data_IF_361498430910
#
_entry.id   IF_361498430910
#
_cell.length_a   1.000
_cell.length_b   1.000
_cell.length_c   1.000
_cell.angle_alpha   90.00
_cell.angle_beta   90.00
_cell.angle_gamma   90.00
#
_symmetry.space_group_name_H-M   'P 1'
#
loop_
_entity.id
_entity.type
_entity.pdbx_description
1 polymer ?
#
# COMPACT_ATOMS: atom_id res chain seq x y z
N UNK A 1 -24.18 4.98 -43.12
CA UNK A 1 -23.51 4.86 -42.55
C UNK A 1 -24.18 5.22 -40.90
N UNK A 2 -24.80 6.78 -40.73
CA UNK A 2 -25.51 6.60 -39.22
C UNK A 2 -26.86 4.74 -39.59
N UNK A 3 -27.53 4.99 -40.54
CA UNK A 3 -28.41 3.84 -40.69
C UNK A 3 -27.94 2.45 -40.44
N UNK A 4 -26.90 1.98 -40.50
CA UNK A 4 -26.45 0.70 -40.14
C UNK A 4 -25.99 -0.16 -39.09
N UNK A 5 -25.69 1.13 -38.38
CA UNK A 5 -25.53 1.05 -37.05
C UNK A 5 -26.58 0.63 -35.80
N UNK A 6 -27.36 1.77 -36.46
CA UNK A 6 -29.31 1.64 -35.81
C UNK A 6 -29.82 0.54 -36.46
N UNK A 7 -29.53 -0.12 -37.54
CA UNK A 7 -29.78 -1.12 -38.21
C UNK A 7 -29.53 -2.40 -37.54
N UNK A 8 -28.43 -2.86 -37.56
CA UNK A 8 -27.60 -3.63 -36.44
C UNK A 8 -27.81 -3.65 -34.73
N UNK A 9 -28.30 -2.58 -34.27
CA UNK A 9 -28.49 -2.59 -32.93
C UNK A 9 -30.33 -3.19 -33.15
N UNK A 10 -30.85 -2.38 -34.03
CA UNK A 10 -32.53 -3.32 -34.18
C UNK A 10 -32.57 -4.48 -34.58
N UNK A 11 -31.31 -4.96 -35.08
CA UNK A 11 -31.06 -6.55 -35.45
C UNK A 11 -30.55 -7.46 -34.19
N UNK A 12 -29.74 -6.82 -33.48
CA UNK A 12 -29.78 -7.65 -32.07
C UNK A 12 -31.06 -7.47 -31.17
N UNK A 13 -32.12 -7.23 -31.13
CA UNK A 13 -33.09 -6.38 -30.28
C UNK A 13 -32.47 -6.06 -29.10
N UNK A 14 -31.98 -5.31 -28.99
CA UNK A 14 -31.26 -4.45 -27.50
C UNK A 14 -32.30 -4.83 -26.52
N UNK A 15 -33.94 -5.24 -26.68
CA UNK A 15 -34.56 -5.30 -25.99
C UNK A 15 -34.85 -7.15 -25.39
N UNK A 16 -34.17 -7.75 -26.73
CA UNK A 16 -34.50 -9.16 -26.43
C UNK A 16 -33.22 -9.32 -25.70
N UNK A 17 -31.85 -9.37 -26.03
CA UNK A 17 -30.43 -9.04 -25.35
C UNK A 17 -30.65 -9.00 -24.26
N UNK A 18 -31.45 -7.30 -23.82
CA UNK A 18 -31.05 -6.92 -22.37
C UNK A 18 -32.44 -7.87 -21.90
N UNK A 19 -33.16 -8.74 -22.40
CA UNK A 19 -33.99 -9.44 -21.52
C UNK A 19 -33.48 -10.62 -21.66
N UNK A 20 -32.51 -11.37 -22.56
CA UNK A 20 -31.95 -13.00 -21.98
C UNK A 20 -30.69 -12.19 -21.43
N UNK A 21 -29.94 -11.30 -21.20
CA UNK A 21 -29.27 -10.96 -19.90
C UNK A 21 -29.80 -11.00 -18.42
N UNK A 22 -31.24 -9.96 -18.64
CA UNK A 22 -31.86 -9.71 -17.66
C UNK A 22 -32.35 -11.28 -16.80
N UNK A 23 -33.04 -12.37 -17.48
CA UNK A 23 -33.23 -12.96 -17.46
C UNK A 23 -32.40 -14.61 -17.02
N UNK A 24 -30.88 -14.08 -17.38
CA UNK A 24 -29.56 -14.86 -17.00
C UNK A 24 -29.18 -14.41 -15.57
N UNK A 25 -29.87 -13.50 -14.86
CA UNK A 25 -29.41 -13.30 -13.35
C UNK A 25 -30.30 -13.17 -12.48
N UNK A 26 -30.85 -14.43 -12.39
CA UNK A 26 -32.01 -14.45 -11.32
C UNK A 26 -32.96 -13.55 -10.62
N UNK A 27 -33.16 -12.39 -11.78
CA UNK A 27 -34.09 -11.04 -10.98
C UNK A 27 -34.93 -10.72 -11.93
N UNK A 28 -36.04 -11.91 -12.02
CA UNK A 28 -37.42 -11.87 -12.93
C UNK A 28 -38.35 -11.52 -11.84
N UNK A 29 -38.58 -10.18 -11.30
CA UNK A 29 -39.68 -9.72 -10.15
C UNK A 29 -40.38 -8.81 -11.20
N UNK A 30 -41.75 -8.32 -11.06
CA UNK A 30 -41.91 -7.52 -11.92
C UNK A 30 -41.81 -6.03 -11.64
N UNK A 31 -41.41 -6.17 -10.78
CA UNK A 31 -40.98 -4.54 -9.96
C UNK A 31 -39.88 -3.73 -10.46
N UNK A 32 -38.91 -5.52 -11.39
CA UNK A 32 -37.98 -4.26 -11.64
C UNK A 32 -38.15 -4.40 -13.08
N UNK A 33 -39.07 -5.24 -14.15
CA UNK A 33 -39.28 -5.38 -15.50
C UNK A 33 -39.29 -3.81 -15.63
N UNK A 34 -40.03 -2.92 -15.13
CA UNK A 34 -40.54 -1.74 -15.49
C UNK A 34 -39.15 -0.72 -15.63
N UNK A 35 -37.52 -1.35 -15.51
CA UNK A 35 -36.59 -0.44 -15.70
C UNK A 35 -35.87 -0.72 -17.06
N UNK A 36 -36.32 -1.70 -17.26
CA UNK A 36 -35.68 -2.14 -19.09
C UNK A 36 -35.53 -0.73 -20.04
N UNK A 37 -37.01 0.04 -19.97
CA UNK A 37 -36.67 1.33 -21.10
C UNK A 37 -35.47 1.94 -20.40
N UNK A 38 -35.20 2.27 -19.34
CA UNK A 38 -34.30 3.33 -18.81
C UNK A 38 -32.87 2.41 -19.18
N UNK A 39 -32.50 0.93 -19.43
CA UNK A 39 -31.63 0.61 -20.27
C UNK A 39 -31.66 0.59 -21.11
N UNK A 40 -32.07 1.23 -22.14
CA UNK A 40 -32.35 1.21 -23.86
C UNK A 40 -32.41 2.56 -24.05
N UNK A 41 -32.83 3.74 -23.37
CA UNK A 41 -32.60 5.19 -23.68
C UNK A 41 -31.45 5.13 -23.60
N UNK A 42 -31.08 6.22 -24.69
CA UNK A 42 -30.10 6.81 -25.12
C UNK A 42 -29.59 7.98 -24.60
N UNK A 43 -29.61 8.13 -22.92
CA UNK A 43 -29.67 8.76 -22.61
C UNK A 43 -28.53 8.68 -21.05
N UNK A 44 -27.91 9.73 -20.71
CA UNK A 44 -26.98 9.98 -19.47
C UNK A 44 -27.29 9.48 -18.11
N UNK A 45 -28.04 8.56 -17.68
CA UNK A 45 -29.51 8.26 -16.80
C UNK A 45 -28.11 7.64 -15.88
N UNK A 46 -27.18 7.32 -15.92
CA UNK A 46 -26.10 6.58 -14.44
C UNK A 46 -25.74 7.20 -13.62
N UNK A 47 -25.56 8.58 -14.17
CA UNK A 47 -25.55 9.97 -13.70
C UNK A 47 -25.99 10.45 -12.29
N UNK A 48 -27.77 9.91 -12.30
CA UNK A 48 -27.97 10.24 -11.33
C UNK A 48 -28.24 9.76 -9.67
N UNK A 49 -28.48 10.05 -8.91
CA UNK A 49 -27.89 8.94 -7.45
C UNK A 49 -28.97 8.36 -7.40
N UNK A 50 -30.26 8.00 -8.55
CA UNK A 50 -31.09 7.15 -8.46
C UNK A 50 -31.03 5.81 -9.48
N UNK A 51 -29.54 5.99 -10.04
CA UNK A 51 -29.91 4.67 -11.13
C UNK A 51 -29.72 3.36 -10.29
N UNK A 52 -31.14 2.92 -10.75
CA UNK A 52 -31.31 1.41 -9.76
C UNK A 52 -30.14 0.29 -10.62
N UNK A 53 -29.99 -0.45 -9.05
CA UNK A 53 -28.65 -1.52 -9.05
C UNK A 53 -29.00 -2.55 -10.41
N UNK A 54 -30.56 -2.79 -10.63
CA UNK A 54 -30.94 -3.65 -11.57
C UNK A 54 -30.61 -2.95 -13.01
N UNK A 55 -30.58 -1.84 -13.72
CA UNK A 55 -30.23 -0.77 -14.86
C UNK A 55 -28.46 -1.10 -14.79
N UNK A 56 -27.67 -0.62 -13.67
CA UNK A 56 -26.15 -1.22 -14.03
C UNK A 56 -26.20 -2.46 -13.74
N UNK A 57 -26.60 -3.80 -13.49
CA UNK A 57 -26.69 -5.11 -14.00
C UNK A 57 -26.89 -5.83 -15.18
N UNK A 58 -28.16 -5.05 -16.06
CA UNK A 58 -28.56 -5.03 -16.88
C UNK A 58 -27.50 -4.94 -18.21
N UNK A 59 -26.93 -3.45 -18.16
CA UNK A 59 -26.11 -2.98 -18.80
C UNK A 59 -24.60 -3.62 -19.24
N UNK A 60 -24.32 -4.23 -17.80
CA UNK A 60 -22.89 -5.56 -17.58
C UNK A 60 -23.12 -6.96 -18.33
N UNK A 61 -24.54 -7.12 -18.22
CA UNK A 61 -24.37 -8.67 -18.82
C UNK A 61 -25.15 -8.83 -20.53
N UNK A 62 -26.02 -7.20 -20.51
CA UNK A 62 -25.36 -6.71 -22.34
C UNK A 62 -24.78 -6.54 -22.80
N UNK A 63 -23.37 -5.43 -22.30
CA UNK A 63 -21.97 -5.30 -22.57
C UNK A 63 -21.08 -6.79 -22.87
N UNK A 64 -21.27 -8.03 -21.90
CA UNK A 64 -21.13 -9.46 -21.95
C UNK A 64 -21.63 -10.17 -22.83
N UNK A 65 -22.99 -9.68 -23.14
CA UNK A 65 -23.13 -10.73 -24.30
C UNK A 65 -22.75 -10.45 -25.60
N UNK A 66 -22.68 -9.16 -26.02
CA UNK A 66 -22.54 -8.66 -27.02
C UNK A 66 -20.42 -9.07 -27.39
N UNK A 67 -20.08 -9.09 -26.58
CA UNK A 67 -18.53 -9.83 -26.58
C UNK A 67 -18.59 -11.32 -26.39
N UNK A 68 -19.64 -11.83 -25.98
CA UNK A 68 -19.65 -13.37 -26.12
C UNK A 68 -20.09 -13.55 -27.68
N UNK A 69 -21.46 -13.55 -28.10
CA UNK A 69 -22.06 -13.19 -29.34
C UNK A 69 -21.60 -12.64 -30.94
N UNK A 70 -21.37 -10.80 -30.51
CA UNK A 70 -20.89 -10.45 -31.84
C UNK A 70 -19.33 -9.68 -31.36
N UNK A 71 -18.11 -10.40 -31.76
CA UNK A 71 -17.31 -9.43 -31.07
C UNK A 71 -16.92 -8.65 -32.10
N UNK A 72 -16.95 -9.03 -33.69
CA UNK A 72 -16.78 -8.17 -34.89
C UNK A 72 -17.44 -7.33 -34.47
N UNK A 73 -18.39 -6.81 -34.05
CA UNK A 73 -19.34 -5.59 -33.82
C UNK A 73 -18.36 -4.37 -32.83
N UNK A 74 -17.47 -4.83 -32.07
CA UNK A 74 -16.18 -4.26 -31.03
C UNK A 74 -15.58 -4.28 -32.08
N UNK A 75 -15.27 -4.32 -33.80
CA UNK A 75 -14.00 -4.53 -34.47
C UNK A 75 -14.44 -3.08 -35.06
N UNK A 76 -15.50 -2.58 -35.65
CA UNK A 76 -15.49 -1.70 -36.44
C UNK A 76 -16.52 -0.44 -35.80
N UNK A 77 -17.45 -0.49 -34.41
CA UNK A 77 -17.67 0.70 -34.44
C UNK A 77 -17.50 1.17 -32.66
N UNK A 78 -16.37 0.49 -32.48
CA UNK A 78 -16.30 0.98 -30.50
C UNK A 78 -16.11 2.07 -30.03
N UNK A 79 -15.61 3.33 -31.29
CA UNK A 79 -15.69 4.69 -30.29
C UNK A 79 -16.87 5.01 -30.26
N UNK A 80 -17.92 4.50 -30.69
CA UNK A 80 -19.58 4.68 -31.11
C UNK A 80 -20.12 4.22 -29.83
N UNK A 81 -19.53 2.79 -29.90
CA UNK A 81 -20.02 2.55 -28.67
C UNK A 81 -19.89 2.70 -26.93
N UNK A 82 -18.52 3.10 -26.95
CA UNK A 82 -17.98 4.08 -26.27
C UNK A 82 -18.57 5.39 -25.69
N UNK A 83 -18.82 6.10 -26.62
CA UNK A 83 -20.16 7.58 -26.93
C UNK A 83 -21.44 7.48 -26.40
N UNK A 84 -22.14 6.71 -26.25
CA UNK A 84 -23.80 6.63 -26.55
C UNK A 84 -24.50 5.76 -25.75
N UNK A 85 -23.82 5.10 -24.81
CA UNK A 85 -24.18 4.11 -23.50
C UNK A 85 -23.35 4.56 -22.42
N UNK A 86 -24.68 3.77 -20.96
CA UNK A 86 -24.30 3.98 -19.83
C UNK A 86 -22.90 3.90 -19.57
N UNK A 87 -22.77 4.23 -17.98
CA UNK A 87 -21.46 4.17 -17.83
C UNK A 87 -20.74 2.45 -17.32
N UNK A 88 -21.49 2.06 -16.86
CA UNK A 88 -21.10 0.52 -16.92
C UNK A 88 -21.09 -0.19 -18.18
N UNK A 89 -21.97 0.12 -19.23
CA UNK A 89 -22.18 -0.82 -20.48
C UNK A 89 -20.42 -0.51 -21.07
N UNK A 90 -20.28 0.90 -21.01
CA UNK A 90 -18.66 1.08 -21.67
C UNK A 90 -17.58 1.42 -21.04
N UNK A 91 -17.49 0.95 -19.43
CA UNK A 91 -16.69 0.36 -18.56
C UNK A 91 -16.76 -1.19 -19.03
N UNK A 92 -17.52 -2.28 -19.22
CA UNK A 92 -17.18 -3.17 -19.41
C UNK A 92 -16.59 -3.74 -21.14
N UNK A 93 -16.91 -2.98 -21.98
CA UNK A 93 -16.26 -3.01 -23.41
C UNK A 93 -15.24 -2.19 -23.35
N UNK A 94 -14.61 -1.24 -22.62
CA UNK A 94 -13.36 -0.55 -22.44
C UNK A 94 -12.40 -1.59 -21.74
N UNK A 95 -12.82 -2.18 -21.12
CA UNK A 95 -11.59 -3.68 -20.10
C UNK A 95 -11.39 -4.65 -20.72
N UNK A 96 -12.76 -5.42 -21.67
CA UNK A 96 -12.52 -6.13 -22.82
C UNK A 96 -11.54 -5.76 -23.86
N UNK A 97 -12.14 -4.68 -24.58
CA UNK A 97 -10.91 -4.25 -25.59
C UNK A 97 -9.55 -3.88 -25.57
N UNK A 98 -9.33 -3.06 -24.17
CA UNK A 98 -7.89 -3.38 -23.62
C UNK A 98 -7.29 -4.39 -23.06
N UNK A 99 -7.92 -5.05 -22.82
CA UNK A 99 -7.09 -6.37 -22.59
C UNK A 99 -6.92 -7.72 -24.29
N UNK A 100 -7.93 -7.51 -24.87
CA UNK A 100 -7.68 -8.63 -25.76
C UNK A 100 -7.48 -7.88 -27.69
N UNK A 101 -7.26 -6.61 -27.40
CA UNK A 101 -6.80 -5.90 -29.12
C UNK A 101 -5.72 -4.66 -28.85
N UNK A 102 -4.31 -5.36 -28.73
CA UNK A 102 -3.27 -4.92 -29.12
C UNK A 102 -3.03 -3.43 -29.68
N UNK A 103 -3.58 -3.58 -30.92
CA UNK A 103 -3.68 -2.11 -31.63
C UNK A 103 -4.16 -0.85 -31.20
N UNK A 104 -5.92 -1.25 -30.41
CA UNK A 104 -6.36 -0.33 -30.15
C UNK A 104 -6.37 0.46 -28.52
N UNK A 105 -5.57 -0.81 -27.67
CA UNK A 105 -5.18 0.18 -26.34
C UNK A 105 -5.16 1.21 -26.29
N UNK A 106 -4.18 2.02 -26.80
CA UNK A 106 -3.70 3.09 -27.10
C UNK A 106 -4.41 4.41 -27.42
N UNK A 107 -5.41 4.33 -28.06
CA UNK A 107 -6.86 4.89 -28.84
C UNK A 107 -7.73 5.18 -27.96
N UNK A 108 -8.25 3.61 -27.10
CA UNK A 108 -8.87 3.84 -25.78
C UNK A 108 -8.91 4.43 -24.95
N UNK A 109 -7.43 4.37 -24.69
CA UNK A 109 -6.99 4.78 -23.20
C UNK A 109 -7.00 6.38 -23.75
N UNK A 110 -6.80 7.22 -24.88
CA UNK A 110 -6.64 8.03 -25.31
C UNK A 110 -8.17 8.47 -25.20
N UNK A 111 -9.26 8.02 -25.83
CA UNK A 111 -10.60 8.15 -25.53
C UNK A 111 -10.95 8.61 -24.43
N UNK A 112 -10.79 7.63 -23.50
CA UNK A 112 -11.04 8.22 -21.82
C UNK A 112 -10.65 9.07 -21.54
N UNK A 113 -9.19 9.29 -21.89
CA UNK A 113 -8.51 10.39 -21.13
C UNK A 113 -9.51 12.09 -21.71
N UNK A 114 -9.32 12.02 -22.92
CA UNK A 114 -10.19 12.82 -23.51
C UNK A 114 -11.45 12.89 -23.03
N UNK A 115 -12.41 11.90 -22.74
CA UNK A 115 -13.93 12.11 -22.18
C UNK A 115 -13.86 12.32 -20.56
N UNK A 116 -13.04 12.61 -19.89
CA UNK A 116 -12.60 12.94 -18.46
C UNK A 116 -13.95 12.21 -17.82
N UNK A 117 -14.07 11.04 -18.29
CA UNK A 117 -15.09 10.08 -17.93
C UNK A 117 -13.78 9.14 -16.66
N UNK A 118 -13.89 9.29 -15.44
CA UNK A 118 -13.12 8.67 -14.17
C UNK A 118 -13.52 6.69 -14.34
N UNK A 119 -14.80 6.55 -15.23
CA UNK A 119 -15.18 5.18 -14.47
C UNK A 119 -14.76 4.77 -15.84
N UNK A 120 -14.66 5.43 -17.03
CA UNK A 120 -14.10 4.31 -18.20
C UNK A 120 -12.56 4.46 -18.16
N UNK A 121 -12.29 5.57 -17.33
CA UNK A 121 -10.75 5.33 -17.40
C UNK A 121 -10.35 4.35 -16.66
N UNK A 122 -10.61 4.00 -14.97
CA UNK A 122 -10.91 2.88 -14.82
C UNK A 122 -10.95 1.74 -14.85
N UNK A 123 -11.83 0.99 -15.95
CA UNK A 123 -12.15 0.25 -16.59
C UNK A 123 -11.17 0.39 -17.72
N UNK A 124 -10.57 0.76 -18.78
CA UNK A 124 -9.54 0.85 -19.22
C UNK A 124 -7.94 0.54 -19.08
N UNK A 125 -8.15 1.02 -17.42
CA UNK A 125 -6.68 0.24 -16.92
C UNK A 125 -7.07 -0.46 -16.51
N UNK A 126 -8.20 -0.96 -16.15
CA UNK A 126 -8.28 -2.53 -15.31
C UNK A 126 -8.44 -3.97 -16.62
N UNK A 127 -8.76 -3.62 -17.77
CA UNK A 127 -7.98 -3.80 -18.86
C UNK A 127 -7.09 -4.04 -19.40
N UNK A 128 -6.20 -2.89 -19.11
CA UNK A 128 -4.66 -2.66 -19.29
C UNK A 128 -3.83 -3.58 -18.40
N UNK A 129 -3.82 -3.45 -16.87
CA UNK A 129 -3.88 -4.22 -15.86
C UNK A 129 -3.47 -5.78 -16.82
N UNK A 130 -4.58 -6.33 -16.79
CA UNK A 130 -4.58 -7.96 -17.75
C UNK A 130 -3.93 -7.91 -18.47
N UNK A 131 -3.75 -7.29 -19.76
CA UNK A 131 -3.00 -7.06 -21.04
C UNK A 131 -1.53 -7.30 -20.68
N UNK A 132 -1.07 -6.33 -19.43
CA UNK A 132 0.38 -6.61 -19.48
C UNK A 132 0.29 -7.48 -18.86
N UNK A 133 0.09 -8.30 -17.67
CA UNK A 133 0.00 -9.41 -17.02
C UNK A 133 0.44 -10.72 -17.86
N UNK A 134 -0.75 -10.58 -19.01
CA UNK A 134 -0.37 -11.66 -20.13
C UNK A 134 0.44 -10.95 -21.61
N UNK A 135 1.39 -10.65 -20.96
CA UNK A 135 2.68 -9.85 -21.66
C UNK A 135 2.12 -9.49 -23.37
N UNK A 136 0.73 -8.65 -23.93
CA UNK A 136 -0.23 -8.74 -24.92
C UNK A 136 0.15 -7.51 -25.63
N UNK A 137 1.19 -6.19 -24.72
CA UNK A 137 1.75 -5.21 -25.05
C UNK A 137 3.35 -5.40 -25.63
N UNK A 138 3.20 -4.86 -27.04
CA UNK A 138 4.46 -5.12 -27.99
C UNK A 138 4.58 -3.91 -28.74
N UNK A 139 6.29 -3.88 -29.20
CA UNK A 139 6.11 -2.73 -30.07
C UNK A 139 5.59 -1.43 -29.85
N UNK A 140 5.08 -0.83 -31.18
CA UNK A 140 5.06 1.25 -30.98
C UNK A 140 3.33 1.50 -30.33
N UNK A 141 2.81 0.10 -30.22
CA UNK A 141 1.73 0.23 -29.18
C UNK A 141 2.25 0.12 -27.42
N UNK A 142 3.07 -0.22 -27.26
CA UNK A 142 3.90 -0.93 -26.15
C UNK A 142 4.40 0.77 -25.81
N UNK A 143 4.65 1.67 -26.21
CA UNK A 143 5.29 2.93 -25.99
C UNK A 143 4.32 3.89 -26.45
N UNK A 144 3.02 4.07 -27.16
CA UNK A 144 1.97 4.77 -26.78
C UNK A 144 1.34 4.80 -25.44
N UNK A 145 1.09 3.85 -25.34
CA UNK A 145 0.34 2.77 -23.83
C UNK A 145 0.95 3.72 -22.37
N UNK A 146 2.66 3.72 -22.39
CA UNK A 146 3.40 3.93 -21.60
C UNK A 146 3.19 5.60 -21.38
N UNK A 147 3.30 6.21 -22.86
CA UNK A 147 3.26 8.09 -22.63
C UNK A 147 1.49 8.28 -22.10
N UNK A 148 1.36 7.92 -22.32
CA UNK A 148 -0.65 7.45 -22.10
C UNK A 148 -0.33 7.78 -20.32
N UNK A 149 -0.09 6.49 -19.98
CA UNK A 149 -0.27 6.52 -18.35
C UNK A 149 0.81 7.32 -17.88
N UNK A 150 1.91 7.95 -18.05
CA UNK A 150 2.63 8.61 -17.51
C UNK A 150 2.09 10.51 -17.46
N UNK A 151 0.99 10.85 -18.69
CA UNK A 151 0.43 11.68 -18.90
C UNK A 151 -0.61 11.71 -17.93
N UNK A 152 -1.36 10.27 -17.53
CA UNK A 152 -2.13 9.80 -16.20
C UNK A 152 -1.50 10.34 -15.08
N UNK A 153 -0.30 9.96 -14.60
CA UNK A 153 0.45 10.60 -13.45
C UNK A 153 0.43 11.76 -13.31
N UNK A 154 0.12 12.52 -13.84
CA UNK A 154 0.44 13.99 -13.58
C UNK A 154 -1.01 14.32 -13.86
N UNK A 155 -2.20 14.00 -13.95
CA UNK A 155 -3.96 14.09 -14.12
C UNK A 155 -4.30 14.85 -12.80
N UNK A 156 -5.32 15.62 -12.58
CA UNK A 156 -5.56 15.91 -11.72
C UNK A 156 -7.15 15.27 -11.34
N UNK A 157 -6.38 13.94 -10.61
CA UNK A 157 -8.05 13.58 -10.84
C UNK A 157 -7.08 12.36 -9.21
N UNK A 158 -7.87 12.59 -8.24
CA UNK A 158 -7.41 11.51 -6.98
C UNK A 158 -8.04 10.27 -7.10
N UNK A 159 -8.39 9.85 -7.80
CA UNK A 159 -9.32 8.57 -8.37
C UNK A 159 -8.30 7.25 -8.85
N UNK A 160 -7.26 7.65 -9.44
CA UNK A 160 -5.70 6.78 -10.61
C UNK A 160 -4.74 6.46 -9.36
N UNK A 161 -4.84 5.83 -8.20
CA UNK A 161 -3.15 6.28 -7.66
C UNK A 161 -2.49 4.70 -8.09
N UNK A 162 -3.71 4.03 -8.86
CA UNK A 162 -2.26 2.47 -8.83
C UNK A 162 -1.57 2.85 -10.70
N UNK A 163 -1.79 3.88 -11.25
CA UNK A 163 -1.56 4.34 -12.53
C UNK A 163 0.11 4.40 -12.60
N UNK A 164 0.92 4.69 -11.48
CA UNK A 164 2.70 4.57 -11.55
C UNK A 164 2.83 3.16 -11.34
N UNK A 165 2.09 2.25 -10.48
CA UNK A 165 2.36 0.54 -10.53
C UNK A 165 2.66 0.12 -11.90
N UNK A 166 0.98 0.69 -12.53
CA UNK A 166 1.12 0.06 -14.15
C UNK A 166 2.34 0.61 -15.29
N UNK A 167 2.72 1.94 -15.23
CA UNK A 167 4.01 2.28 -15.98
C UNK A 167 5.40 1.09 -15.69
N UNK A 168 5.62 0.85 -14.11
CA UNK A 168 6.73 -0.05 -13.92
C UNK A 168 6.20 -1.11 -14.46
N UNK A 169 5.01 -2.07 -14.41
CA UNK A 169 5.00 -2.86 -15.13
C UNK A 169 4.74 -3.34 -16.50
N UNK A 170 4.81 -2.19 -17.24
CA UNK A 170 4.70 -1.61 -18.89
C UNK A 170 6.04 -1.81 -19.15
N UNK A 171 6.81 -0.90 -18.53
CA UNK A 171 8.70 -0.65 -18.40
C UNK A 171 9.03 -0.46 -17.65
N UNK A 172 9.95 -1.32 -16.66
CA UNK A 172 10.14 -1.51 -15.50
C UNK A 172 11.46 -0.35 -15.60
N UNK A 173 12.09 -0.22 -16.78
CA UNK A 173 13.64 0.18 -16.64
C UNK A 173 13.56 1.63 -17.24
N UNK A 174 12.54 1.71 -18.03
CA UNK A 174 11.81 3.42 -18.82
C UNK A 174 12.12 4.09 -17.30
N UNK A 175 10.74 3.15 -16.33
CA UNK A 175 10.01 4.01 -15.67
C UNK A 175 10.93 4.48 -14.33
N UNK A 176 12.02 4.06 -14.15
CA UNK A 176 12.72 4.31 -13.14
C UNK A 176 13.04 6.01 -13.28
N UNK A 177 13.32 6.26 -14.69
CA UNK A 177 13.74 7.37 -14.91
C UNK A 177 12.56 8.58 -15.17
N UNK A 178 11.45 8.10 -15.40
CA UNK A 178 10.62 9.01 -15.97
C UNK A 178 9.42 9.29 -15.10
N UNK A 179 9.36 8.38 -14.18
CA UNK A 179 8.63 8.47 -12.78
C UNK A 179 8.69 9.85 -11.97
N UNK A 180 10.37 9.62 -12.01
CA UNK A 180 11.49 10.79 -10.63
C UNK A 180 11.45 11.82 -11.64
N UNK A 181 11.36 12.29 -12.81
CA UNK A 181 10.95 13.71 -13.56
C UNK A 181 10.77 14.57 -12.13
N UNK A 182 11.28 15.87 -12.92
CA UNK A 182 10.76 17.06 -11.84
C UNK A 182 9.09 17.33 -11.90
N UNK A 183 8.74 17.35 -12.86
CA UNK A 183 7.43 17.07 -13.15
C UNK A 183 6.55 15.97 -12.38
N UNK A 184 7.00 14.98 -12.12
CA UNK A 184 6.53 13.63 -12.04
C UNK A 184 6.47 14.32 -10.13
N UNK A 185 7.16 14.68 -9.59
CA UNK A 185 8.28 14.94 -8.66
C UNK A 185 7.50 16.10 -8.00
N UNK A 186 6.83 16.56 -8.53
CA UNK A 186 6.04 18.23 -7.83
C UNK A 186 5.26 18.02 -6.34
N UNK A 187 5.24 18.30 -5.39
CA UNK A 187 4.53 18.43 -4.58
C UNK A 187 3.25 18.43 -4.06
N UNK A 188 2.80 19.18 -5.36
CA UNK A 188 1.40 19.19 -6.00
C UNK A 188 0.51 17.97 -6.85
N UNK A 189 1.65 17.42 -7.08
CA UNK A 189 1.35 16.10 -8.05
C UNK A 189 -0.12 15.13 -7.09
N UNK A 190 -1.19 14.84 -7.36
CA UNK A 190 -1.93 14.26 -6.44
C UNK A 190 -1.56 12.43 -6.37
N UNK A 191 -0.68 12.20 -7.12
CA UNK A 191 -0.08 10.82 -7.72
C UNK A 191 0.91 10.65 -6.77
N UNK A 192 1.99 11.95 -6.14
CA UNK A 192 3.07 11.50 -5.85
C UNK A 192 3.40 10.38 -4.89
N UNK A 193 2.41 10.25 -4.00
CA UNK A 193 2.57 9.33 -3.40
C UNK A 193 2.94 8.31 -3.64
N UNK A 194 1.89 7.63 -4.55
CA UNK A 194 2.15 6.75 -5.52
C UNK A 194 3.22 6.23 -5.96
N UNK A 195 3.96 7.59 -6.88
CA UNK A 195 4.45 7.71 -7.44
C UNK A 195 5.71 7.05 -6.81
N UNK A 196 6.18 7.89 -5.69
CA UNK A 196 7.16 7.55 -4.51
C UNK A 196 7.40 6.00 -4.43
N UNK A 197 6.24 5.38 -4.02
CA UNK A 197 6.07 3.99 -3.89
C UNK A 197 6.63 3.20 -4.94
N UNK A 198 6.57 3.73 -6.17
CA UNK A 198 6.67 2.66 -7.09
C UNK A 198 7.88 3.24 -7.47
N UNK A 199 8.79 4.03 -7.04
CA UNK A 199 9.93 4.69 -7.50
C UNK A 199 11.02 3.95 -6.37
N UNK A 200 10.50 3.73 -4.97
CA UNK A 200 11.34 2.70 -3.76
C UNK A 200 11.02 1.18 -4.71
N UNK A 201 10.04 0.50 -4.65
CA UNK A 201 9.99 -0.68 -5.33
C UNK A 201 11.04 -0.81 -6.47
N UNK A 202 10.80 -0.15 -7.72
CA UNK A 202 11.98 -0.17 -8.79
C UNK A 202 13.38 0.38 -8.23
N UNK A 203 13.49 0.99 -7.34
CA UNK A 203 15.13 1.41 -7.10
C UNK A 203 15.65 2.67 -7.73
N UNK A 204 14.68 3.26 -7.85
CA UNK A 204 14.90 4.58 -9.03
C UNK A 204 15.82 5.55 -9.10
N UNK A 205 16.24 6.04 -9.83
CA UNK A 205 17.56 7.10 -9.87
C UNK A 205 16.64 8.41 -9.98
N UNK A 206 16.29 8.54 -7.86
CA UNK A 206 16.10 9.59 -8.04
C UNK A 206 17.45 10.66 -7.46
N UNK A 207 17.30 12.12 -7.05
CA UNK A 207 18.45 12.75 -6.33
C UNK A 207 17.98 13.32 -5.31
N UNK A 208 18.75 13.16 -4.35
CA UNK A 208 18.75 13.57 -2.64
C UNK A 208 18.01 15.22 -2.66
N UNK A 209 18.43 16.17 -3.52
CA UNK A 209 18.35 17.08 -3.21
C UNK A 209 16.72 17.56 -3.49
N UNK A 210 15.93 16.37 -4.83
CA UNK A 210 14.48 16.77 -5.30
C UNK A 210 13.80 15.98 -3.98
N UNK A 211 14.53 14.69 -3.60
CA UNK A 211 13.64 14.38 -2.12
C UNK A 211 13.65 15.32 -0.82
N UNK A 212 14.77 16.13 -0.67
CA UNK A 212 14.96 17.25 0.47
C UNK A 212 13.66 17.88 -0.04
N UNK A 213 13.78 18.42 -1.10
CA UNK A 213 12.66 19.80 -1.45
C UNK A 213 11.30 19.30 -1.19
N UNK A 214 10.91 17.64 -1.35
CA UNK A 214 9.71 17.50 -1.42
C UNK A 214 9.57 17.41 -0.37
N UNK A 215 9.99 16.49 1.00
CA UNK A 215 10.17 16.60 2.21
C UNK A 215 9.56 17.89 2.77
N UNK A 216 10.61 18.56 2.18
CA UNK A 216 10.68 20.15 3.43
C UNK A 216 9.06 20.78 3.51
N UNK A 217 8.76 20.68 1.51
CA UNK A 217 7.65 21.73 1.14
C UNK A 217 6.68 20.63 2.00
N UNK A 218 6.21 19.69 1.93
CA UNK A 218 5.35 18.76 2.64
C UNK A 218 5.02 18.61 3.63
N UNK A 219 6.17 18.50 4.50
CA UNK A 219 6.18 18.92 5.90
C UNK A 219 5.77 20.38 6.28
N UNK A 220 6.12 21.42 5.72
CA UNK A 220 5.44 23.10 5.81
C UNK A 220 4.55 23.05 5.92
N UNK A 221 4.16 22.48 4.75
CA UNK A 221 2.73 22.58 4.21
C UNK A 221 1.01 21.84 4.22
N UNK A 222 1.86 21.08 5.42
CA UNK A 222 0.93 19.79 6.31
C UNK A 222 -0.21 20.17 6.93
N UNK A 223 -1.55 20.15 6.69
CA UNK A 223 -2.23 20.29 7.10
C UNK A 223 -2.75 19.48 8.67
N UNK A 224 -3.47 20.16 9.62
CA UNK A 224 -4.03 18.85 10.51
C UNK A 224 -4.20 17.91 10.22
N UNK A 225 -3.54 16.87 10.50
CA UNK A 225 -3.62 15.18 10.56
C UNK A 225 -4.21 15.08 9.17
N UNK A 226 -3.70 15.71 8.11
CA UNK A 226 -3.55 14.89 6.42
C UNK A 226 -2.54 13.78 6.41
N UNK A 227 -4.03 12.38 5.65
CA UNK A 227 -3.23 11.70 5.13
C UNK A 227 -2.32 11.05 3.86
N UNK A 228 -2.60 12.34 2.75
CA UNK A 228 -1.75 12.12 2.37
C UNK A 228 -0.31 12.62 2.30
N UNK A 229 0.19 14.05 3.15
CA UNK A 229 1.47 14.29 3.44
C UNK A 229 2.26 13.29 4.20
N UNK A 230 1.10 12.67 5.13
CA UNK A 230 2.22 11.62 5.86
C UNK A 230 2.27 9.96 5.07
N UNK A 231 1.60 9.95 4.27
CA UNK A 231 1.62 9.16 2.83
C UNK A 231 3.59 9.25 1.90
N UNK A 232 3.27 10.68 1.73
CA UNK A 232 4.33 11.22 1.25
C UNK A 232 6.02 11.03 1.77
N UNK A 233 5.43 11.63 3.20
CA UNK A 233 6.65 11.93 3.62
C UNK A 233 7.41 10.66 3.98
N UNK A 234 6.47 9.39 4.49
CA UNK A 234 6.77 8.28 4.62
C UNK A 234 7.82 7.39 3.20
N UNK A 235 7.17 7.34 2.42
CA UNK A 235 7.98 7.32 1.16
C UNK A 235 9.49 8.09 0.57
N UNK A 236 9.25 8.99 0.24
CA UNK A 236 10.55 9.47 0.93
C UNK A 236 11.85 9.62 1.84
N UNK A 237 11.01 8.87 3.25
CA UNK A 237 12.05 8.39 3.87
C UNK A 237 12.12 7.29 3.56
N UNK A 238 11.65 6.21 2.97
CA UNK A 238 11.85 4.78 2.75
C UNK A 238 12.83 4.86 1.73
N UNK A 239 12.56 5.85 0.60
CA UNK A 239 13.63 5.83 -1.05
C UNK A 239 14.52 6.41 -0.39
N UNK A 240 14.72 7.07 0.65
CA UNK A 240 16.23 7.86 0.81
C UNK A 240 17.19 6.24 1.45
N UNK A 241 16.07 5.86 2.39
CA UNK A 241 16.91 4.63 3.37
C UNK A 241 17.29 3.61 2.18
N UNK A 242 16.67 3.34 1.27
CA UNK A 242 16.70 2.19 0.30
C UNK A 242 18.47 2.88 -0.48
N UNK A 243 18.61 4.22 -0.64
CA UNK A 243 19.58 4.07 -1.62
C UNK A 243 20.74 4.51 -0.50
N UNK A 244 21.25 4.53 0.60
CA UNK A 244 21.55 3.85 2.01
C UNK A 244 23.39 5.18 1.43
N UNK A 245 23.10 5.71 1.08
CA UNK A 245 24.25 6.88 0.42
C UNK A 245 24.06 8.44 0.79
N UNK A 246 25.72 9.19 1.58
CA UNK A 246 25.80 10.12 2.25
C UNK A 246 24.99 11.09 1.96
N UNK A 247 24.62 11.47 0.39
CA UNK A 247 23.78 12.29 -0.09
C UNK A 247 22.32 12.02 0.48
N UNK A 248 22.24 11.16 0.83
CA UNK A 248 20.66 10.70 1.88
C UNK A 248 20.53 10.91 2.53
N UNK A 249 21.52 11.12 3.38
CA UNK A 249 21.74 11.93 5.43
C UNK A 249 20.87 12.73 5.46
N UNK A 250 20.51 14.29 4.95
CA UNK A 250 20.33 14.99 5.63
C UNK A 250 18.28 14.75 5.91
N UNK A 251 17.85 14.48 4.93
CA UNK A 251 16.38 13.73 4.90
C UNK A 251 16.09 13.30 5.74
N UNK A 252 17.05 11.92 6.11
CA UNK A 252 16.61 10.86 7.37
C UNK A 252 17.13 11.75 8.60
N UNK A 253 18.37 12.53 8.98
CA UNK A 253 18.57 13.31 10.28
C UNK A 253 17.30 14.22 10.10
N UNK A 254 16.50 14.91 8.90
CA UNK A 254 15.39 15.70 9.27
C UNK A 254 14.10 15.24 9.93
N UNK A 255 14.17 13.63 9.13
CA UNK A 255 13.01 12.95 9.55
C UNK A 255 12.99 12.44 10.65
N UNK A 256 14.07 11.91 11.44
CA UNK A 256 14.72 11.20 12.47
C UNK A 256 13.88 12.60 13.86
N UNK A 257 13.95 13.13 13.97
CA UNK A 257 13.18 14.96 14.56
C UNK A 257 12.04 14.88 13.97
N UNK A 258 11.21 14.48 13.71
CA UNK A 258 9.73 14.73 13.22
C UNK A 258 8.85 14.28 14.27
N UNK A 259 7.65 15.03 13.97
CA UNK A 259 6.69 14.75 15.31
C UNK A 259 5.87 13.96 14.87
N UNK A 260 5.69 13.21 13.79
CA UNK A 260 5.14 12.04 13.25
C UNK A 260 5.91 10.81 13.63
N UNK A 261 5.13 10.17 14.71
CA UNK A 261 6.65 8.87 15.27
C UNK A 261 6.55 8.00 14.26
N UNK A 262 5.85 7.57 12.64
CA UNK A 262 6.20 6.76 11.92
C UNK A 262 7.88 7.24 10.76
N UNK A 263 7.95 8.40 10.65
CA UNK A 263 8.11 9.39 10.03
C UNK A 263 9.83 9.45 10.79
N UNK A 264 9.57 9.73 12.36
CA UNK A 264 10.16 9.43 13.33
C UNK A 264 11.53 8.28 13.12
N UNK A 265 10.49 7.41 13.57
CA UNK A 265 10.96 6.17 13.11
C UNK A 265 11.76 5.46 11.91
N UNK A 266 11.36 5.47 10.62
CA UNK A 266 11.80 5.28 9.63
C UNK A 266 13.09 5.71 9.45
N UNK A 267 13.45 7.40 9.53
CA UNK A 267 14.60 8.75 10.01
C UNK A 267 15.43 7.86 10.66
N UNK A 268 15.16 7.93 12.11
CA UNK A 268 16.18 7.07 12.91
C UNK A 268 16.88 6.03 12.23
N UNK A 269 15.92 4.55 11.86
CA UNK A 269 16.22 3.41 11.21
C UNK A 269 17.12 3.61 9.88
N UNK A 270 17.11 4.61 8.94
CA UNK A 270 17.78 4.79 7.93
C UNK A 270 19.22 5.15 8.75
N UNK A 271 18.72 6.30 9.20
CA UNK A 271 20.23 7.06 10.01
C UNK A 271 20.98 6.08 10.86
N UNK A 272 20.61 4.97 11.19
CA UNK A 272 21.82 3.07 11.99
C UNK A 272 21.76 2.85 10.34
N UNK A 273 20.82 2.42 9.94
CA UNK A 273 21.77 1.52 8.34
C UNK A 273 22.76 2.42 8.17
N UNK A 274 22.53 3.67 7.32
CA UNK A 274 23.33 4.80 6.82
C UNK A 274 24.68 4.50 7.33
N UNK A 275 24.96 4.31 8.81
CA UNK A 275 26.04 4.64 10.00
C UNK A 275 26.84 3.21 9.71
N UNK A 276 25.97 1.67 9.64
CA UNK A 276 26.21 0.70 10.49
C UNK A 276 26.10 -0.43 9.06
N UNK A 277 26.77 -0.37 8.08
CA UNK A 277 26.05 -1.88 6.89
C UNK A 277 26.20 -3.14 7.84
N UNK A 278 26.35 -3.55 8.91
CA UNK A 278 26.87 -4.71 10.05
C UNK A 278 25.54 -4.95 10.54
N UNK A 279 24.11 -4.35 10.39
CA UNK A 279 23.21 -3.97 11.62
C UNK A 279 23.31 -4.41 12.80
N UNK A 280 23.66 -3.41 13.63
CA UNK A 280 23.86 -3.64 14.68
C UNK A 280 23.06 -4.57 15.70
N UNK A 281 21.52 -4.22 15.38
CA UNK A 281 20.78 -5.20 16.30
C UNK A 281 20.61 -6.32 15.99
N UNK A 282 21.31 -7.02 14.67
CA UNK A 282 21.67 -8.32 14.10
C UNK A 282 22.89 -9.08 14.90
N UNK A 283 24.17 -7.85 14.92
CA UNK A 283 25.17 -8.12 15.55
C UNK A 283 25.07 -8.19 17.00
N UNK A 284 24.44 -7.41 17.50
CA UNK A 284 24.45 -7.63 19.22
C UNK A 284 23.62 -9.08 19.79
N UNK A 285 22.22 -9.44 18.84
CA UNK A 285 21.17 -10.45 19.27
C UNK A 285 22.60 -11.69 18.85
N UNK A 286 23.23 -11.71 17.54
CA UNK A 286 24.06 -12.70 17.43
C UNK A 286 25.02 -13.18 18.98
N UNK A 287 26.07 -11.63 19.14
CA UNK A 287 26.78 -11.46 20.41
C UNK A 287 26.10 -12.13 21.48
N UNK A 288 25.16 -12.05 22.28
CA UNK A 288 25.00 -12.47 23.46
C UNK A 288 24.35 -13.74 23.67
N UNK A 289 24.18 -14.43 22.19
CA UNK A 289 23.71 -15.75 22.01
C UNK A 289 25.39 -16.56 21.46
N UNK A 290 26.48 -16.16 21.27
CA UNK A 290 28.02 -16.57 21.08
C UNK A 290 28.36 -16.39 21.87
N UNK A 291 28.37 -15.34 22.90
CA UNK A 291 29.32 -14.93 23.81
C UNK A 291 29.19 -14.71 25.19
N UNK A 292 30.34 -15.03 26.33
CA UNK A 292 29.57 -14.89 27.55
C UNK A 292 29.23 -13.38 27.81
N UNK A 293 28.37 -13.34 28.55
CA UNK A 293 27.49 -12.10 28.95
C UNK A 293 28.38 -10.93 29.79
N UNK A 294 29.38 -11.65 30.21
CA UNK A 294 30.19 -10.64 31.16
C UNK A 294 31.30 -9.80 30.05
N UNK A 295 31.77 -10.24 29.21
CA UNK A 295 32.77 -10.43 27.84
C UNK A 295 32.12 -9.20 27.13
N UNK A 296 30.49 -8.77 27.13
CA UNK A 296 29.60 -7.58 25.94
C UNK A 296 29.68 -6.76 26.87
N UNK A 297 29.73 -5.54 25.90
CA UNK A 297 29.77 -4.36 26.46
C UNK A 297 28.00 -3.89 26.60
N UNK A 298 28.02 -3.08 27.62
CA UNK A 298 26.13 -2.38 28.13
C UNK A 298 25.72 -2.15 26.56
N UNK A 299 26.39 -1.80 25.74
CA UNK A 299 25.36 -1.02 24.93
C UNK A 299 24.62 -2.23 23.88
N UNK A 300 25.81 -3.17 23.75
CA UNK A 300 25.20 -4.44 22.64
C UNK A 300 24.26 -5.57 24.04
N UNK A 301 24.37 -5.37 25.13
CA UNK A 301 23.63 -6.21 25.75
C UNK A 301 21.98 -5.08 25.85
N UNK A 302 21.92 -4.22 25.80
CA UNK A 302 20.76 -3.27 25.71
C UNK A 302 19.97 -3.84 24.85
N UNK A 303 21.39 -3.41 23.47
CA UNK A 303 20.15 -3.42 22.00
C UNK A 303 19.77 -4.83 21.95
N UNK A 304 20.08 -5.97 22.53
CA UNK A 304 20.22 -7.05 22.29
C UNK A 304 19.09 -7.74 22.83
N UNK A 305 18.92 -7.42 24.03
CA UNK A 305 17.87 -7.89 25.11
C UNK A 305 16.40 -6.78 24.88
N UNK A 306 16.59 -5.45 24.55
CA UNK A 306 15.56 -4.96 24.05
C UNK A 306 14.76 -5.51 22.47
N UNK A 307 15.47 -5.79 21.94
CA UNK A 307 15.27 -6.13 20.80
C UNK A 307 14.95 -7.48 20.62
N UNK A 308 15.14 -8.44 21.16
CA UNK A 308 14.27 -9.81 21.60
C UNK A 308 13.29 -9.69 22.38
N UNK A 309 12.81 -8.78 23.27
CA UNK A 309 11.57 -8.91 23.50
C UNK A 309 10.99 -8.17 22.85
N UNK A 310 10.98 -7.47 22.16
CA UNK A 310 10.30 -6.73 21.20
C UNK A 310 9.47 -8.10 20.10
N UNK A 311 10.23 -8.68 19.56
CA UNK A 311 10.31 -10.06 18.70
C UNK A 311 9.17 -11.35 19.57
N UNK A 312 9.75 -10.96 20.92
CA UNK A 312 9.09 -12.05 21.76
C UNK A 312 7.54 -11.85 22.16
N UNK A 313 7.45 -10.33 22.18
CA UNK A 313 6.19 -10.26 22.72
C UNK A 313 5.38 -9.78 21.87
N UNK A 314 5.68 -9.03 20.88
CA UNK A 314 4.32 -8.27 19.98
C UNK A 314 4.31 -9.23 18.55
N UNK A 315 5.14 -10.27 18.42
CA UNK A 315 4.82 -11.49 17.13
C UNK A 315 3.84 -12.67 17.75
N UNK A 316 3.41 -12.94 18.82
CA UNK A 316 3.05 -13.91 19.23
C UNK A 316 1.33 -13.64 20.02
N UNK A 317 0.40 -14.53 19.71
CA UNK A 317 -0.94 -14.16 20.10
C UNK A 317 -0.70 -13.80 21.33
N UNK A 318 0.16 -14.75 22.27
CA UNK A 318 0.06 -14.57 23.81
C UNK A 318 0.68 -13.69 24.25
N UNK A 319 1.71 -13.19 23.29
CA UNK A 319 2.80 -11.96 23.75
C UNK A 319 3.17 -12.20 25.28
N UNK A 320 3.09 -11.12 26.11
CA UNK A 320 3.76 -11.36 27.57
C UNK A 320 3.56 -12.77 27.96
N UNK A 321 2.61 -13.13 28.04
CA UNK A 321 2.45 -14.61 28.98
C UNK A 321 3.37 -15.44 28.13
N UNK A 322 3.33 -15.39 26.72
CA UNK A 322 4.20 -16.61 26.09
C UNK A 322 5.76 -15.33 26.54
N UNK A 323 6.04 -14.69 26.49
CA UNK A 323 7.68 -13.97 26.86
C UNK A 323 7.51 -14.24 28.13
N UNK A 324 7.04 -14.69 29.24
CA UNK A 324 6.82 -15.23 30.93
C UNK A 324 7.10 -16.31 30.72
N UNK A 325 6.97 -17.32 30.44
CA UNK A 325 6.85 -18.84 30.37
C UNK A 325 8.21 -19.33 29.51
N UNK A 326 8.60 -18.82 28.52
CA UNK A 326 10.19 -18.82 27.69
C UNK A 326 11.02 -18.63 28.30
N UNK A 327 10.81 -16.92 28.78
CA UNK A 327 12.52 -16.52 29.40
C UNK A 327 12.40 -17.22 30.71
N UNK A 328 14.23 -17.26 30.64
CA UNK A 328 14.48 -17.65 32.38
C UNK A 328 14.99 -16.01 33.23
N UNK A 329 14.70 -16.48 34.39
CA UNK A 329 15.00 -15.49 35.27
C UNK A 329 15.84 -14.48 35.10
N UNK A 330 16.98 -15.05 34.50
CA UNK A 330 18.21 -14.13 34.13
C UNK A 330 17.94 -13.13 33.21
N UNK A 331 17.38 -13.84 31.79
CA UNK A 331 17.32 -13.13 30.72
C UNK A 331 16.17 -12.13 31.10
N UNK A 332 15.47 -12.47 31.72
CA UNK A 332 14.23 -11.34 32.36
C UNK A 332 14.35 -10.09 33.10
N UNK A 333 15.67 -10.27 33.91
CA UNK A 333 16.34 -9.22 34.41
C UNK A 333 16.74 -8.40 33.81
N UNK A 334 17.52 -9.24 33.03
CA UNK A 334 18.33 -8.54 31.74
C UNK A 334 17.99 -7.90 31.00
N UNK A 335 16.39 -7.91 30.22
CA UNK A 335 15.20 -6.91 29.53
C UNK A 335 14.98 -6.67 30.55
N UNK A 336 14.39 -6.64 31.77
CA UNK A 336 13.76 -5.28 32.38
C UNK A 336 14.92 -4.08 32.63
N UNK A 337 16.07 -4.12 33.09
CA UNK A 337 17.52 -3.42 33.09
C UNK A 337 17.45 -2.80 31.76
N UNK A 338 17.88 -3.42 30.73
CA UNK A 338 17.28 -3.32 29.14
C UNK A 338 16.50 -2.01 28.91
N UNK A 339 15.47 -2.60 29.22
CA UNK A 339 14.23 -1.15 29.22
C UNK A 339 14.01 -0.21 29.80
N UNK A 340 14.51 -0.37 31.05
CA UNK A 340 15.34 0.75 32.28
C UNK A 340 15.88 1.80 31.53
N UNK A 341 17.04 1.20 30.77
CA UNK A 341 18.16 2.23 29.99
C UNK A 341 17.76 2.59 29.05
N UNK A 342 16.70 2.15 28.57
CA UNK A 342 16.30 2.90 27.16
C UNK A 342 14.75 4.19 27.72
N UNK A 343 14.53 3.74 28.87
CA UNK A 343 13.36 4.45 29.51
C UNK A 343 12.03 4.29 28.91
N UNK A 344 11.84 3.00 28.52
CA UNK A 344 10.54 2.69 28.14
C UNK A 344 9.77 2.14 29.43
N UNK A 345 9.34 3.06 30.28
CA UNK A 345 8.69 2.90 31.10
C UNK A 345 7.15 1.89 31.32
N UNK A 346 6.64 1.96 30.14
CA UNK A 346 4.91 1.34 30.43
C UNK A 346 5.54 0.05 30.10
N UNK A 347 6.49 -0.41 29.50
CA UNK A 347 7.09 -1.58 29.32
C UNK A 347 7.75 -2.52 30.58
N UNK A 348 8.64 -1.29 31.46
CA UNK A 348 9.82 -1.22 32.37
C UNK A 348 8.23 -1.84 33.39
N UNK A 349 7.57 -1.16 33.36
CA UNK A 349 6.09 -1.07 34.31
C UNK A 349 5.59 -2.66 34.08
N UNK A 350 5.18 -2.89 33.39
CA UNK A 350 4.60 -4.29 32.68
C UNK A 350 5.49 -5.60 32.74
N UNK A 351 6.88 -5.27 33.07
CA UNK A 351 7.49 -6.28 33.37
C UNK A 351 7.91 -6.53 35.10
N UNK A 352 7.68 -5.30 35.45
CA UNK A 352 8.03 -5.15 36.88
C UNK A 352 6.42 -5.66 37.47
N UNK A 353 5.42 -5.67 37.05
CA UNK A 353 4.04 -5.76 37.53
C UNK A 353 3.95 -7.62 37.50
N UNK A 354 4.78 -8.21 36.37
CA UNK A 354 5.13 -9.88 36.61
C UNK A 354 5.50 -9.79 37.43
N UNK A 355 6.49 -9.57 37.67
CA UNK A 355 7.68 -9.68 39.29
C UNK A 355 6.46 -9.99 39.88
N UNK A 356 6.23 -8.73 40.58
CA UNK A 356 5.61 -8.51 41.65
C UNK A 356 4.35 -10.04 41.29
N UNK A 357 3.86 -10.40 40.62
CA UNK A 357 2.65 -10.95 40.24
C UNK A 357 3.01 -12.81 40.48
N UNK A 358 3.97 -12.93 40.08
CA UNK A 358 4.53 -14.29 39.47
C UNK A 358 5.85 -14.46 40.35
N UNK A 359 6.26 -13.45 41.24
CA UNK A 359 7.67 -13.61 42.32
C UNK A 359 8.73 -13.72 41.37
N UNK A 360 10.39 -13.47 42.10
CA UNK A 360 11.26 -13.70 41.10
C UNK A 360 11.31 -14.42 40.01
N UNK A 361 11.03 -15.35 39.76
CA UNK A 361 11.05 -15.97 38.17
C UNK A 361 9.86 -16.49 38.12
N UNK A 362 9.17 -15.75 36.69
CA UNK A 362 7.60 -15.74 36.65
C UNK A 362 7.42 -16.97 35.68
N UNK A 363 8.50 -17.61 35.06
CA UNK A 363 8.36 -19.11 34.57
C UNK A 363 8.18 -20.20 35.80
N UNK A 364 8.70 -20.17 36.99
CA UNK A 364 8.05 -20.79 37.65
C UNK A 364 6.71 -20.35 38.74
N UNK A 365 6.33 -19.24 39.08
CA UNK A 365 5.33 -18.73 39.32
C UNK A 365 3.86 -18.81 38.28
N UNK A 366 4.22 -18.94 36.79
CA UNK A 366 3.46 -19.99 35.87
C UNK A 366 2.84 -21.00 35.83
N UNK A 367 4.15 -21.67 36.50
CA UNK A 367 3.88 -23.32 36.47
C UNK A 367 3.03 -23.69 37.66
N UNK A 368 3.12 -23.05 38.55
CA UNK A 368 2.16 -22.96 39.63
C UNK A 368 0.86 -22.75 40.09
N UNK A 369 0.22 -21.48 39.09
CA UNK A 369 -1.04 -21.30 38.55
C UNK A 369 -1.61 -22.42 38.40
N UNK A 370 -3.05 -22.42 38.51
CA UNK A 370 -4.21 -23.56 38.11
C UNK A 370 -4.70 -23.03 37.60
N UNK A 371 -5.16 -23.43 36.45
CA UNK A 371 -5.91 -23.59 35.06
C UNK A 371 -7.00 -21.58 35.02
N UNK A 372 -7.46 -22.43 36.42
CA UNK A 372 -8.88 -20.87 36.25
C UNK A 372 -8.21 -19.10 36.72
N UNK A 373 -7.02 -19.67 37.74
CA UNK A 373 -6.41 -18.61 37.94
C UNK A 373 -5.31 -17.86 36.86
N UNK A 374 -4.54 -19.06 35.87
CA UNK A 374 -4.05 -18.87 34.90
C UNK A 374 -4.64 -18.02 33.40
N UNK A 375 -5.71 -18.45 33.57
CA UNK A 375 -7.26 -18.06 32.82
C UNK A 375 -7.36 -16.15 32.33
N UNK A 376 -7.54 -15.98 34.32
CA UNK A 376 -7.88 -14.64 34.95
C UNK A 376 -6.15 -13.91 34.41
N UNK A 377 -5.30 -14.22 34.79
CA UNK A 377 -4.18 -13.72 34.69
C UNK A 377 -3.99 -13.41 33.28
N UNK A 378 -3.82 -13.84 32.48
CA UNK A 378 -4.07 -14.00 30.83
C UNK A 378 -5.18 -12.60 30.35
N UNK A 379 -5.68 -12.56 30.74
CA UNK A 379 -6.83 -11.89 31.13
C UNK A 379 -6.20 -9.99 31.08
N UNK A 380 -5.60 -10.09 32.67
CA UNK A 380 -4.88 -8.73 33.06
C UNK A 380 -4.06 -8.59 32.09
N UNK A 381 -3.33 -9.83 32.09
CA UNK A 381 -2.21 -9.35 30.87
C UNK A 381 -2.19 -8.60 29.70
N UNK A 382 -3.17 -9.46 28.85
CA UNK A 382 -3.90 -8.82 27.65
C UNK A 382 -4.34 -7.59 27.49
N UNK A 383 -4.84 -6.77 28.68
CA UNK A 383 -5.47 -5.43 29.02
C UNK A 383 -4.15 -4.40 29.36
N UNK A 384 -2.67 -4.84 29.80
CA UNK A 384 -1.53 -4.68 30.28
C UNK A 384 -0.91 -4.38 29.06
N UNK A 385 -1.03 -5.27 27.89
CA UNK A 385 -0.59 -5.02 26.69
C UNK A 385 -1.13 -4.51 25.97
N UNK A 386 -1.99 -4.50 25.99
CA UNK A 386 -2.85 -2.95 24.50
C UNK A 386 -2.07 -1.81 25.43
N UNK A 387 -1.80 -1.50 26.03
CA UNK A 387 -0.92 -0.33 26.46
C UNK A 387 0.62 0.12 26.04
N UNK A 388 1.12 -1.35 25.87
CA UNK A 388 2.58 -1.13 25.26
C UNK A 388 2.55 -0.39 23.62
N UNK A 389 3.72 0.41 23.39
CA UNK A 389 3.94 1.21 21.97
C UNK A 389 5.16 0.28 21.46
N UNK A 390 5.15 -0.14 20.84
CA UNK A 390 6.35 -1.11 20.33
C UNK A 390 6.84 -0.15 19.14
N UNK A 391 6.66 0.71 18.90
CA UNK A 391 7.00 1.64 17.96
C UNK A 391 7.70 2.58 18.73
N UNK A 392 7.36 3.41 19.85
CA UNK A 392 7.77 4.07 21.07
C UNK A 392 9.05 3.37 21.57
N UNK A 393 9.28 2.28 21.46
CA UNK A 393 9.98 1.31 21.68
C UNK A 393 11.21 1.06 21.13
N UNK A 394 11.03 1.15 19.63
CA UNK A 394 12.05 0.43 18.54
C UNK A 394 12.56 2.28 18.10
N UNK A 395 11.80 3.23 18.55
CA UNK A 395 12.33 4.85 18.23
C UNK A 395 13.43 5.04 19.41
N UNK A 396 13.04 4.61 20.75
CA UNK A 396 13.81 4.41 21.51
C UNK A 396 15.30 3.97 21.15
N UNK A 397 15.14 2.51 20.97
CA UNK A 397 16.79 1.60 20.66
C UNK A 397 17.11 2.36 19.40
N UNK A 398 16.59 2.69 18.58
CA UNK A 398 17.47 3.36 17.66
C UNK A 398 18.61 4.66 18.02
N UNK A 399 17.52 5.72 18.73
CA UNK A 399 18.59 6.67 18.95
C UNK A 399 19.70 6.34 20.44
N UNK A 400 19.19 4.99 21.00
CA UNK A 400 19.98 4.29 21.84
C UNK A 400 21.18 4.16 21.26
N UNK A 401 21.13 3.21 19.67
CA UNK A 401 22.44 2.93 18.71
C UNK A 401 23.13 4.24 18.57
N UNK A 402 22.01 5.57 18.31
CA UNK A 402 22.94 6.30 17.21
C UNK A 402 24.11 7.34 18.55
N UNK A 403 23.14 7.40 19.80
CA UNK A 403 23.98 7.78 20.61
C UNK A 403 25.28 7.10 21.36
N UNK A 404 25.50 5.86 21.51
CA UNK A 404 26.40 4.38 21.33
C UNK A 404 26.89 4.24 20.47
N UNK A 405 27.51 5.18 19.64
CA UNK A 405 27.82 4.35 17.83
C UNK A 405 29.30 3.57 18.00
N UNK A 406 30.40 4.56 18.83
CA UNK A 406 31.54 3.27 19.38
C UNK A 406 31.61 2.21 19.56
N UNK A 407 30.30 1.84 20.39
CA UNK A 407 29.99 0.28 20.58
C UNK A 407 29.89 -0.20 19.67
N UNK A 408 29.54 -0.13 18.41
CA UNK A 408 29.22 -0.65 17.45
C UNK A 408 30.12 -0.61 16.28
N UNK A 409 31.54 0.56 16.34
CA UNK A 409 31.79 1.09 15.50
C UNK A 409 33.30 0.07 14.97
N UNK A 410 32.99 -1.12 15.83
CA UNK A 410 34.91 -1.94 16.00
C UNK A 410 34.33 -3.61 15.68
N UNK A 411 33.33 -4.07 16.00
CA UNK A 411 33.15 -5.45 15.18
C UNK A 411 32.78 -5.59 13.24
#
# INVERSE_FOLDING_TARGET
MLKELVVMFRRLDDEKIAWDAYRTLDYAQPEYMEQVPLVLADGGGDHADEASKYAIAANEALARAIIRHHPHILQDDAPQLLQRRSARFRAVIAEYQSENRQEDVAAILRTAMESRDDALISATLQGLRSAIAQHRLQGSSRNAVFSLLLRLCTWPSEFLPDVPSLVASLDPERAKTELVSAEMLNPENPALAAILRTACELDSDVSADSLLTIFERVDRDRPGNDRRSHLILTWVVRLAMRKQNAPFEPILATASRHSDPDVKRLGLLGRVKLRWPHDPIRASVEAVNSTSLKSLSSPVKVVAFASKYIDEVEEPEDGLLAFARKTSEKRFRYTLKSLGTLKATPHVNALTWLLDELGENPRAGLKEMRGAELKAFGKSLSALAKRLDFDRLRILLYQFILANGEAFAAN
#
